data_IF_829670911337
#
_entry.id   IF_829670911337
#
_cell.length_a   1.000
_cell.length_b   1.000
_cell.length_c   1.000
_cell.angle_alpha   90.00
_cell.angle_beta   90.00
_cell.angle_gamma   90.00
#
_symmetry.space_group_name_H-M   'P 1'
#
loop_
_entity.id
_entity.type
_entity.pdbx_description
1 polymer ?
#
# COMPACT_ATOMS: atom_id res chain seq x y z
N UNK A 1 18.88 26.30 2.82
CA UNK A 1 17.72 26.29 2.23
C UNK A 1 17.21 24.61 2.46
N UNK A 2 15.54 25.08 2.37
CA UNK A 2 15.17 23.42 3.46
C UNK A 2 15.29 22.24 2.66
N UNK A 3 15.91 21.37 2.66
CA UNK A 3 16.31 19.68 2.42
C UNK A 3 14.67 19.45 2.90
N UNK A 4 13.30 20.10 3.19
CA UNK A 4 12.44 18.92 3.79
C UNK A 4 11.41 18.86 2.72
N UNK A 5 11.65 18.75 1.93
CA UNK A 5 10.94 18.56 0.49
C UNK A 5 10.67 16.92 -0.54
N UNK A 6 12.01 15.70 0.35
CA UNK A 6 11.83 14.81 0.54
C UNK A 6 11.05 13.59 0.71
N UNK A 7 10.88 13.69 1.68
CA UNK A 7 10.44 12.83 2.84
C UNK A 7 8.36 12.55 2.41
N UNK A 8 8.81 11.17 2.09
CA UNK A 8 7.50 10.48 1.82
C UNK A 8 6.73 9.93 2.86
N UNK A 9 7.48 9.39 4.10
CA UNK A 9 6.73 9.01 5.11
C UNK A 9 7.48 9.78 6.10
N UNK A 10 7.36 10.27 7.29
CA UNK A 10 8.04 10.22 8.42
C UNK A 10 6.91 10.09 10.17
N UNK A 11 7.45 9.79 10.61
CA UNK A 11 7.24 9.02 11.96
C UNK A 11 8.12 9.22 13.26
N UNK A 12 7.61 10.07 14.30
CA UNK A 12 7.75 10.45 14.92
C UNK A 12 7.77 10.00 16.15
N UNK A 13 8.37 9.42 16.94
CA UNK A 13 7.73 8.96 18.65
C UNK A 13 6.45 8.23 18.76
N UNK A 14 6.02 7.45 17.55
CA UNK A 14 5.15 6.80 17.21
C UNK A 14 4.66 5.23 18.59
N UNK A 15 3.48 5.39 19.44
CA UNK A 15 3.22 4.49 20.21
C UNK A 15 1.51 4.23 20.14
N UNK A 16 1.90 2.87 20.62
CA UNK A 16 0.05 2.46 20.69
C UNK A 16 0.38 1.61 22.16
N UNK A 17 -0.91 1.86 22.56
CA UNK A 17 -1.23 0.89 23.98
C UNK A 17 -2.64 0.51 23.90
N UNK A 18 -2.94 -1.08 23.14
CA UNK A 18 -4.33 -1.05 23.76
C UNK A 18 -4.83 -1.60 25.02
N UNK A 19 -6.34 -1.61 25.05
CA UNK A 19 -6.81 -1.69 26.60
C UNK A 19 -6.02 -3.19 27.36
N UNK A 20 -6.01 -2.75 28.72
CA UNK A 20 -4.71 -3.49 29.12
C UNK A 20 -3.39 -3.42 29.50
N UNK A 21 -3.26 -2.65 28.70
CA UNK A 21 -1.83 -1.95 28.66
C UNK A 21 -0.89 -3.02 28.22
N UNK A 22 -1.68 -3.22 27.12
CA UNK A 22 -0.79 -3.89 26.09
C UNK A 22 -0.11 -2.50 24.99
N UNK A 23 1.41 -2.77 24.89
CA UNK A 23 2.24 -1.74 24.20
C UNK A 23 2.67 -2.77 23.20
N UNK A 24 1.71 -1.92 21.52
CA UNK A 24 2.16 -2.93 20.34
C UNK A 24 3.46 -1.90 19.87
N UNK A 25 3.64 -0.53 20.04
CA UNK A 25 4.27 0.39 19.90
C UNK A 25 4.91 0.95 21.05
N UNK A 26 6.28 0.84 20.70
CA UNK A 26 7.06 2.38 21.92
C UNK A 26 7.85 2.98 21.20
N UNK A 27 7.37 4.45 21.10
CA UNK A 27 8.44 5.58 20.46
C UNK A 27 9.17 5.01 19.63
N UNK A 28 8.73 4.31 18.22
CA UNK A 28 9.07 4.18 17.39
C UNK A 28 9.07 5.48 16.01
N UNK A 29 9.93 5.51 15.67
CA UNK A 29 10.66 6.67 14.88
C UNK A 29 11.26 6.15 13.46
N UNK A 30 10.79 6.82 12.51
CA UNK A 30 10.66 6.23 11.37
C UNK A 30 10.85 7.53 9.97
N UNK A 31 12.16 7.41 9.42
CA UNK A 31 11.39 8.46 7.63
C UNK A 31 12.10 7.09 6.46
N UNK A 32 10.90 7.78 5.31
CA UNK A 32 11.22 7.11 3.96
C UNK A 32 11.67 8.31 3.03
N UNK A 33 12.22 8.29 2.36
CA UNK A 33 12.76 9.55 1.51
C UNK A 33 11.79 9.01 0.09
N UNK A 34 11.11 10.15 -0.78
CA UNK A 34 10.82 9.79 -1.56
C UNK A 34 11.25 9.66 -2.66
N UNK A 35 10.95 8.52 -3.60
CA UNK A 35 11.61 7.52 -4.77
C UNK A 35 12.08 6.45 -3.96
N UNK A 36 11.74 5.87 -2.59
CA UNK A 36 12.70 5.28 -2.06
C UNK A 36 11.00 3.79 -2.18
N UNK A 37 11.48 3.01 -2.54
CA UNK A 37 10.90 1.45 -2.08
C UNK A 37 11.22 1.02 -0.55
N UNK A 38 10.06 1.05 -0.09
CA UNK A 38 10.13 0.63 1.64
C UNK A 38 9.27 -0.91 1.60
N UNK A 39 9.56 -2.01 1.61
CA UNK A 39 8.68 -3.21 1.71
C UNK A 39 9.46 -3.26 3.66
N UNK A 40 8.28 -3.07 4.50
CA UNK A 40 7.99 -3.19 5.82
C UNK A 40 8.60 -5.39 5.91
N UNK A 41 9.55 -5.12 6.18
CA UNK A 41 10.54 -6.77 6.33
C UNK A 41 10.05 -7.02 7.97
N UNK A 42 9.85 -8.32 8.33
CA UNK A 42 9.83 -8.31 9.33
C UNK A 42 8.72 -9.86 9.54
N UNK A 43 9.20 -10.99 11.11
CA UNK A 43 8.29 -11.98 11.22
C UNK A 43 6.56 -10.96 11.53
N UNK A 44 5.55 -11.85 11.43
CA UNK A 44 4.14 -11.66 11.75
C UNK A 44 4.05 -11.23 13.37
N UNK A 45 4.34 -9.86 13.64
CA UNK A 45 4.59 -9.22 14.89
C UNK A 45 3.20 -8.31 14.96
N UNK A 46 3.08 -8.37 16.33
CA UNK A 46 1.69 -7.26 16.69
C UNK A 46 1.99 -6.00 16.08
N UNK A 47 3.30 -5.58 16.14
CA UNK A 47 3.71 -4.32 16.46
C UNK A 47 3.58 -3.56 14.99
N UNK A 48 4.34 -4.73 13.83
CA UNK A 48 4.28 -4.06 12.14
C UNK A 48 2.45 -4.06 11.99
N UNK A 49 1.63 -4.61 12.04
CA UNK A 49 0.13 -4.72 11.88
C UNK A 49 -0.22 -3.86 11.80
N UNK A 50 -0.07 -3.05 13.54
CA UNK A 50 -0.44 -1.98 14.33
C UNK A 50 0.30 -0.65 13.67
N UNK A 51 1.58 -0.59 13.07
CA UNK A 51 1.77 0.59 12.61
C UNK A 51 1.64 0.96 11.01
N UNK A 52 1.55 -0.33 10.24
CA UNK A 52 0.86 -0.18 9.07
C UNK A 52 -1.00 -0.02 9.18
N UNK A 53 -1.54 -0.43 9.91
CA UNK A 53 -3.20 0.27 10.97
C UNK A 53 -2.86 1.56 10.88
N UNK A 54 -1.99 2.05 11.59
CA UNK A 54 -2.15 3.47 12.25
C UNK A 54 -1.53 4.45 10.67
N UNK A 55 -0.58 4.15 9.90
CA UNK A 55 -0.51 4.68 8.81
C UNK A 55 -1.47 4.89 7.64
N UNK A 56 -2.40 3.71 7.76
CA UNK A 56 -3.21 3.79 6.72
C UNK A 56 -4.74 4.17 7.47
N UNK A 57 -4.44 4.81 8.59
CA UNK A 57 -5.88 5.61 9.40
C UNK A 57 -7.09 4.34 9.70
N UNK A 58 -6.65 2.91 9.64
CA UNK A 58 -7.60 1.98 10.25
C UNK A 58 -7.70 1.80 11.82
N UNK A 59 -5.96 2.33 12.36
CA UNK A 59 -6.13 2.63 13.69
C UNK A 59 -5.68 3.43 13.98
N UNK A 60 -6.19 3.62 15.28
CA UNK A 60 -5.48 5.00 15.73
C UNK A 60 -4.34 4.54 17.04
N UNK A 61 -3.54 5.93 16.97
CA UNK A 61 -2.26 6.04 17.42
C UNK A 61 -2.80 6.31 18.87
N UNK A 62 -1.69 6.01 20.19
CA UNK A 62 -1.87 7.01 21.19
C UNK A 62 -1.05 7.66 21.14
N UNK A 63 0.18 7.50 20.51
CA UNK A 63 0.91 9.05 20.71
C UNK A 63 1.89 9.25 19.61
N UNK A 64 2.61 10.52 19.37
CA UNK A 64 3.64 10.49 18.01
C UNK A 64 3.12 11.25 17.43
N UNK A 65 3.89 11.65 16.07
CA UNK A 65 3.46 12.25 14.54
C UNK A 65 3.47 11.08 13.61
N UNK A 66 2.71 11.14 12.37
CA UNK A 66 2.65 10.69 11.40
C UNK A 66 2.38 10.81 9.87
N UNK A 67 3.47 11.86 9.19
CA UNK A 67 3.17 12.52 8.30
C UNK A 67 3.27 11.29 6.92
N UNK A 68 2.29 11.65 5.56
CA UNK A 68 2.85 10.83 4.69
C UNK A 68 2.96 12.52 3.52
N UNK A 69 3.89 12.68 2.78
CA UNK A 69 4.10 13.45 2.15
C UNK A 69 3.75 14.79 2.86
N UNK A 70 4.30 15.08 3.64
CA UNK A 70 4.10 16.09 4.71
C UNK A 70 2.73 16.76 5.59
N UNK A 71 1.93 15.34 5.23
CA UNK A 71 0.44 15.96 5.64
C UNK A 71 0.07 14.85 6.51
N UNK A 72 0.01 15.44 8.02
CA UNK A 72 -0.27 14.81 9.45
C UNK A 72 -1.83 14.00 8.84
N UNK A 73 -1.69 12.70 9.28
CA UNK A 73 -2.96 11.73 9.10
C UNK A 73 -3.59 12.21 9.91
N UNK A 74 -3.47 13.01 11.20
CA UNK A 74 -4.56 13.04 12.58
C UNK A 74 -5.26 14.69 11.82
N UNK A 75 -4.43 15.53 10.40
CA UNK A 75 -5.30 17.11 10.17
C UNK A 75 -5.92 16.48 8.99
N UNK A 76 -5.36 15.97 8.11
CA UNK A 76 -6.42 15.62 7.15
C UNK A 76 -5.80 14.09 6.14
N UNK A 77 -6.57 13.11 7.27
CA UNK A 77 -6.17 11.79 6.75
C UNK A 77 -6.45 11.18 5.46
N UNK A 78 -7.84 12.35 5.01
CA UNK A 78 -8.64 11.81 3.11
C UNK A 78 -7.62 11.90 2.16
N UNK A 79 -6.63 13.31 2.81
CA UNK A 79 -5.54 13.66 1.64
C UNK A 79 -4.35 12.76 1.44
N UNK A 80 -3.76 12.35 2.81
CA UNK A 80 -2.88 11.68 3.08
C UNK A 80 -3.16 10.09 2.37
N UNK A 81 -4.44 9.40 2.51
CA UNK A 81 -4.90 8.29 2.31
C UNK A 81 -4.99 8.06 0.83
N UNK A 82 -5.22 9.11 0.25
CA UNK A 82 -4.89 9.08 -1.14
C UNK A 82 -3.69 9.26 -1.76
N UNK A 83 -2.32 9.40 -1.20
CA UNK A 83 -1.18 9.50 -1.43
C UNK A 83 -0.29 8.44 -1.24
N UNK A 84 -1.47 7.34 -0.45
CA UNK A 84 -0.54 6.18 -0.20
C UNK A 84 -1.22 4.62 -0.48
N UNK A 85 -0.55 3.63 -1.44
CA UNK A 85 -0.62 2.32 -1.33
C UNK A 85 -0.82 1.15 -0.21
N UNK A 86 -1.23 0.66 -0.11
CA UNK A 86 -1.07 -0.38 0.95
C UNK A 86 -1.19 -1.97 0.75
N UNK A 87 -0.47 -2.90 0.97
CA UNK A 87 -0.56 -4.27 0.15
C UNK A 87 -0.43 -5.01 1.92
N UNK A 88 -1.66 -5.59 1.96
CA UNK A 88 -1.44 -6.19 3.46
C UNK A 88 -0.88 -8.09 2.73
N UNK A 89 -1.18 -8.55 3.95
CA UNK A 89 -0.85 -10.16 3.45
C UNK A 89 -1.76 -11.10 2.87
N UNK A 90 -3.12 -10.49 3.84
CA UNK A 90 -4.29 -11.19 3.33
C UNK A 90 -4.88 -10.65 1.85
N UNK A 91 -5.46 -11.75 1.08
CA UNK A 91 -6.27 -11.13 -0.13
C UNK A 91 -7.81 -10.32 0.70
N UNK A 92 -7.62 -8.88 -0.21
CA UNK A 92 -8.68 -7.73 0.53
C UNK A 92 -9.50 -7.19 -0.77
N UNK A 93 -9.50 -7.95 -1.68
CA UNK A 93 -10.22 -7.42 -3.03
C UNK A 93 -11.31 -8.82 -2.62
N UNK A 94 -12.63 -8.14 -3.60
CA UNK A 94 -14.00 -9.04 -3.79
C UNK A 94 -13.59 -10.34 -4.99
N UNK A 95 -13.59 -11.23 -4.48
CA UNK A 95 -13.01 -12.47 -5.35
C UNK A 95 -14.11 -13.10 -6.19
N UNK A 96 -15.23 -12.21 -6.13
CA UNK A 96 -16.29 -12.62 -7.36
C UNK A 96 -16.30 -11.26 -8.39
N UNK A 97 -15.42 -10.52 -8.20
CA UNK A 97 -15.41 -9.55 -9.01
C UNK A 97 -14.31 -10.09 -9.92
N UNK A 98 -14.77 -9.81 -11.57
CA UNK A 98 -13.32 -9.61 -12.08
C UNK A 98 -12.28 -8.98 -11.93
N UNK A 99 -10.95 -9.29 -12.56
CA UNK A 99 -9.68 -8.76 -12.14
C UNK A 99 -9.85 -7.10 -12.82
N UNK A 100 -10.86 -7.01 -14.03
CA UNK A 100 -10.57 -5.88 -14.10
C UNK A 100 -11.59 -4.99 -13.64
N UNK A 101 -12.85 -5.61 -13.06
CA UNK A 101 -13.18 -4.90 -12.03
C UNK A 101 -12.90 -4.33 -10.81
N UNK A 102 -12.16 -5.41 -10.42
CA UNK A 102 -11.45 -4.96 -8.75
C UNK A 102 -10.55 -3.84 -8.99
N UNK A 103 -10.03 -3.45 -10.30
CA UNK A 103 -9.12 -2.27 -10.19
C UNK A 103 -9.79 -1.16 -10.83
N UNK A 104 -10.84 -1.24 -11.81
CA UNK A 104 -11.71 -0.18 -12.15
C UNK A 104 -12.53 0.42 -10.86
N UNK A 105 -12.96 -0.66 -10.06
CA UNK A 105 -13.78 -0.15 -8.83
C UNK A 105 -13.34 0.81 -7.70
N UNK A 106 -11.97 0.04 -7.63
CA UNK A 106 -11.20 0.74 -6.97
C UNK A 106 -10.41 2.71 -7.59
N UNK A 107 -10.27 2.49 -8.45
CA UNK A 107 -9.87 3.88 -9.00
C UNK A 107 -10.95 4.59 -9.33
N UNK A 108 -12.13 4.23 -9.25
CA UNK A 108 -13.19 5.27 -9.31
C UNK A 108 -13.92 5.15 -7.55
N UNK A 109 -13.45 4.46 -6.55
CA UNK A 109 -13.77 5.00 -5.64
C UNK A 109 -13.22 5.78 -4.88
N UNK A 110 -11.97 5.79 -5.43
CA UNK A 110 -10.51 7.40 -4.83
C UNK A 110 -11.24 8.61 -5.94
N UNK A 111 -12.30 8.33 -6.89
CA UNK A 111 -12.59 9.75 -7.27
C UNK A 111 -11.49 10.15 -8.89
N UNK A 112 -11.30 8.87 -9.36
CA UNK A 112 -10.56 9.52 -10.69
C UNK A 112 -11.86 9.55 -11.67
N UNK A 113 -11.15 10.16 -12.98
CA UNK A 113 -12.10 10.57 -14.01
C UNK A 113 -12.42 9.23 -14.42
N UNK A 114 -13.60 8.86 -15.58
CA UNK A 114 -13.64 7.78 -16.36
C UNK A 114 -12.73 7.28 -17.38
N UNK A 115 -11.69 8.88 -17.73
CA UNK A 115 -11.19 8.41 -18.67
C UNK A 115 -9.56 7.75 -17.97
N UNK A 116 -9.35 8.76 -16.97
CA UNK A 116 -8.23 7.88 -15.87
C UNK A 116 -8.48 6.36 -15.43
N UNK A 117 -9.54 6.26 -14.87
CA UNK A 117 -10.17 4.46 -14.60
C UNK A 117 -9.74 3.56 -15.45
N UNK A 118 -10.08 3.88 -16.81
CA UNK A 118 -9.46 3.16 -17.74
C UNK A 118 -7.99 3.07 -18.57
N UNK A 119 -7.53 4.42 -18.53
CA UNK A 119 -6.39 4.67 -18.67
C UNK A 119 -5.31 3.50 -17.56
N UNK A 120 -5.62 4.10 -16.71
CA UNK A 120 -5.16 3.17 -14.92
C UNK A 120 -4.82 1.44 -14.46
N UNK A 121 -6.60 1.52 -15.45
CA UNK A 121 -6.53 0.13 -15.44
C UNK A 121 -5.87 -0.56 -16.41
N UNK A 122 -5.95 -0.39 -17.69
CA UNK A 122 -5.26 -1.02 -18.56
C UNK A 122 -3.55 -1.43 -18.30
N UNK A 123 -3.11 -0.28 -17.62
CA UNK A 123 -2.11 -0.19 -17.55
C UNK A 123 -1.31 -0.98 -17.08
N UNK A 124 -2.13 -0.84 -15.37
CA UNK A 124 -1.75 -1.79 -14.06
C UNK A 124 -1.33 -3.26 -14.82
N UNK A 125 -2.96 -3.65 -15.13
CA UNK A 125 -3.33 -4.68 -15.41
C UNK A 125 -2.36 -5.94 -16.64
N UNK A 126 -1.28 -4.67 -17.99
CA UNK A 126 -0.46 -4.90 -18.43
C UNK A 126 0.96 -5.18 -17.62
N UNK A 127 1.51 -4.33 -16.95
CA UNK A 127 2.47 -3.86 -16.00
C UNK A 127 2.52 -5.37 -15.30
N UNK A 128 1.62 -5.54 -14.63
CA UNK A 128 1.63 -6.82 -13.82
C UNK A 128 1.40 -8.19 -14.43
N UNK A 129 1.55 -8.24 -15.33
CA UNK A 129 1.14 -9.33 -16.18
C UNK A 129 -0.85 -10.01 -16.17
N UNK A 130 -1.57 -9.32 -15.88
CA UNK A 130 -2.74 -9.89 -15.33
C UNK A 130 -3.66 -9.71 -16.56
N UNK A 131 -3.42 -8.74 -17.31
CA UNK A 131 -4.16 -8.46 -18.89
C UNK A 131 -5.14 -9.57 -19.25
N UNK A 132 -4.56 -10.71 -19.37
CA UNK A 132 -4.84 -11.74 -20.15
C UNK A 132 -6.32 -12.64 -19.40
N UNK A 133 -5.94 -12.36 -18.07
CA UNK A 133 -7.00 -12.80 -16.64
C UNK A 133 -7.94 -11.48 -16.71
N UNK A 134 -7.93 -10.25 -17.36
CA UNK A 134 -9.21 -9.20 -17.06
C UNK A 134 -10.32 -9.99 -16.67
N UNK A 135 -10.57 -10.54 -17.58
CA UNK A 135 -12.10 -11.05 -17.29
C UNK A 135 -12.50 -12.46 -16.28
N UNK A 136 -11.56 -12.85 -15.70
CA UNK A 136 -11.45 -14.16 -14.90
C UNK A 136 -11.93 -13.62 -13.57
N UNK A 137 -12.56 -13.99 -12.55
CA UNK A 137 -13.20 -13.58 -11.41
C UNK A 137 -11.50 -14.06 -10.90
N UNK A 138 -11.78 -13.02 -9.85
CA UNK A 138 -10.23 -12.86 -8.82
C UNK A 138 -9.95 -14.33 -7.88
N UNK A 139 -11.33 -14.94 -7.61
CA UNK A 139 -11.33 -16.22 -6.78
C UNK A 139 -10.25 -17.44 -7.80
N UNK A 140 -10.56 -17.37 -9.35
CA UNK A 140 -9.84 -18.15 -10.08
C UNK A 140 -8.25 -18.21 -10.41
N UNK A 141 -7.74 -17.02 -9.34
CA UNK A 141 -6.42 -16.65 -9.80
C UNK A 141 -5.46 -17.45 -9.03
N UNK A 142 -3.83 -18.28 -9.35
CA UNK A 142 -2.99 -18.80 -8.52
C UNK A 142 -2.85 -18.01 -6.94
N UNK A 143 -2.20 -18.31 -6.29
CA UNK A 143 -2.24 -17.50 -5.41
C UNK A 143 -0.94 -16.28 -5.69
N UNK A 144 -0.15 -16.66 -6.62
CA UNK A 144 0.79 -15.34 -6.97
C UNK A 144 0.35 -13.89 -7.65
N UNK A 145 -1.08 -14.49 -8.78
CA UNK A 145 -1.53 -13.48 -9.27
C UNK A 145 -2.69 -12.97 -8.50
N UNK A 146 -3.27 -13.30 -7.61
CA UNK A 146 -4.11 -12.58 -6.41
C UNK A 146 -3.47 -11.75 -5.82
N UNK A 147 -1.71 -11.97 -5.03
CA UNK A 147 -1.19 -11.47 -4.91
C UNK A 147 -0.86 -9.77 -5.81
N UNK A 148 -0.40 -10.18 -7.04
CA UNK A 148 -0.07 -8.97 -8.23
C UNK A 148 -1.47 -8.28 -8.52
N UNK A 149 -2.41 -8.97 -8.30
CA UNK A 149 -3.72 -8.12 -8.39
C UNK A 149 -3.93 -7.35 -7.11
N UNK A 150 -3.66 -7.54 -5.97
CA UNK A 150 -3.38 -6.77 -4.70
C UNK A 150 -2.43 -5.32 -4.81
N UNK A 151 -1.37 -5.60 -5.39
CA UNK A 151 -0.79 -5.23 -5.98
C UNK A 151 -1.05 -3.80 -6.88
N UNK A 152 -1.65 -4.68 -8.00
CA UNK A 152 -2.33 -3.64 -9.23
C UNK A 152 -3.29 -2.77 -8.61
N UNK A 153 -4.38 -3.27 -7.31
CA UNK A 153 -5.22 -2.44 -6.73
C UNK A 153 -4.47 -1.13 -6.16
N UNK A 154 -3.51 -1.62 -5.20
CA UNK A 154 -2.78 -0.40 -4.35
C UNK A 154 -2.00 0.84 -5.62
N UNK A 155 -1.74 0.50 -6.70
CA UNK A 155 -1.08 1.01 -7.53
C UNK A 155 -2.12 1.57 -8.60
N UNK A 156 -3.09 1.65 -8.74
CA UNK A 156 -4.32 1.84 -9.41
C UNK A 156 -4.80 3.46 -9.63
N UNK A 157 -4.21 4.22 -8.32
CA UNK A 157 -4.56 5.41 -7.79
C UNK A 157 -3.59 6.43 -8.00
N UNK A 158 -2.23 5.80 -8.60
CA UNK A 158 -0.86 6.44 -8.76
C UNK A 158 -0.54 6.76 -7.52
N UNK A 159 -0.09 5.80 -6.05
CA UNK A 159 0.27 6.49 -5.03
C UNK A 159 1.58 7.15 -5.04
N UNK A 160 1.75 8.62 -4.16
CA UNK A 160 3.23 8.56 -4.28
C UNK A 160 4.31 7.78 -2.93
N UNK A 161 3.35 6.84 -2.65
CA UNK A 161 4.12 5.77 -0.95
C UNK A 161 3.42 4.39 -1.60
N UNK A 162 4.09 3.46 -1.65
CA UNK A 162 3.64 2.03 -1.91
C UNK A 162 4.27 1.17 -0.13
N UNK A 163 3.20 0.79 0.27
CA UNK A 163 4.21 -0.01 1.17
C UNK A 163 3.56 -1.58 1.11
N UNK A 164 4.72 -2.46 1.14
CA UNK A 164 3.93 -3.79 0.99
C UNK A 164 4.59 -4.40 2.72
N UNK A 165 3.19 -4.84 2.89
CA UNK A 165 3.42 -6.12 4.34
C UNK A 165 3.88 -7.47 3.31
N UNK A 166 5.28 -7.52 4.09
CA UNK A 166 5.49 -9.11 2.99
C UNK A 166 5.11 -10.28 3.83
N UNK A 167 5.07 -11.23 2.82
CA UNK A 167 4.65 -12.13 3.45
C UNK A 167 5.70 -13.44 4.09
N UNK A 168 5.15 -14.14 4.88
CA UNK A 168 7.12 -14.98 5.42
C UNK A 168 7.47 -15.48 4.09
N UNK A 169 8.70 -15.80 4.05
CA UNK A 169 10.00 -16.01 3.39
C UNK A 169 9.31 -17.02 2.47
N UNK A 170 9.70 -16.83 1.05
CA UNK A 170 9.79 -17.63 -0.01
C UNK A 170 8.84 -17.81 -0.76
N UNK A 171 7.46 -17.01 -0.95
CA UNK A 171 6.90 -17.03 -1.90
C UNK A 171 6.64 -16.16 -3.02
N UNK A 172 7.73 -15.43 -3.40
CA UNK A 172 7.23 -14.41 -4.23
C UNK A 172 9.29 -13.02 -4.35
N UNK A 173 10.32 -13.67 -4.74
CA UNK A 173 11.46 -13.66 -5.49
C UNK A 173 10.87 -12.74 -6.81
N UNK A 174 10.61 -13.60 -7.73
CA UNK A 174 9.93 -13.47 -8.91
C UNK A 174 9.33 -12.20 -8.90
N UNK A 175 8.27 -12.01 -7.50
CA UNK A 175 7.67 -10.78 -7.51
C UNK A 175 8.05 -9.42 -7.68
N UNK A 176 8.98 -9.34 -6.29
CA UNK A 176 10.03 -8.87 -5.92
C UNK A 176 10.95 -8.28 -6.83
N UNK A 177 11.17 -8.89 -7.92
CA UNK A 177 12.17 -8.33 -8.96
C UNK A 177 11.01 -7.50 -10.55
N UNK A 178 9.95 -8.17 -10.96
CA UNK A 178 9.32 -7.66 -11.59
C UNK A 178 8.94 -6.17 -10.77
N UNK A 179 8.39 -6.08 -9.70
CA UNK A 179 7.95 -4.80 -8.71
C UNK A 179 9.33 -4.03 -8.56
N UNK A 180 9.92 -4.33 -8.26
CA UNK A 180 11.85 -3.81 -8.54
C UNK A 180 11.47 -3.02 -9.92
N UNK A 181 11.81 -3.86 -10.93
CA UNK A 181 12.18 -3.75 -12.09
C UNK A 181 10.95 -2.55 -12.99
N UNK A 182 9.98 -2.95 -12.80
CA UNK A 182 8.66 -2.30 -12.55
C UNK A 182 8.77 -0.38 -12.30
N UNK A 183 9.19 -0.26 -10.80
CA UNK A 183 8.70 1.07 -10.10
C UNK A 183 10.41 1.39 -10.61
N UNK A 184 11.60 1.29 -10.94
CA UNK A 184 12.12 1.64 -11.54
C UNK A 184 12.11 1.97 -13.43
N UNK A 185 11.48 1.46 -13.65
CA UNK A 185 10.99 2.25 -14.87
C UNK A 185 9.94 3.33 -14.97
N UNK A 186 8.99 3.53 -13.66
CA UNK A 186 8.10 4.64 -13.87
C UNK A 186 9.16 5.87 -13.05
N UNK A 187 9.92 5.63 -12.37
CA UNK A 187 10.79 6.76 -12.15
C UNK A 187 12.12 7.14 -13.29
#
# INVERSE_FOLDING_TARGET
QNNLSNIALNIEGLSKTYPGQIEALKNISLKVESGDFYALLGPNGAGKSTAIGIISSLVTKTSGLVEILGIDIDENHSLAKKKLGVVGQEVNFNQFETVYQVLSHQAGYYGLSSKEVTENTHYYLKALGLWDKRNDQGRNLSGGMKRRLMVAKALVNNPDLLILDEPSAGVDIELRRSLWDFLKEIN
#
